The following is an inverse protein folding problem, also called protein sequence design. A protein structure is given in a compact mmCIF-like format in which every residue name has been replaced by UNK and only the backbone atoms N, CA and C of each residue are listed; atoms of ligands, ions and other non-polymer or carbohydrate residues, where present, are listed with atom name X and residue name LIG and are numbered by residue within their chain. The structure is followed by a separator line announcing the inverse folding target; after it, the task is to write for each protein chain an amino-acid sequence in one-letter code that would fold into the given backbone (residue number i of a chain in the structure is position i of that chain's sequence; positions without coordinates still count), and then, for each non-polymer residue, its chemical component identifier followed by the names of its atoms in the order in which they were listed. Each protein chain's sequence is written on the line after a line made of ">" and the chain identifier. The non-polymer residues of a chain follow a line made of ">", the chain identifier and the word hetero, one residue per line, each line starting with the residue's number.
data_IF_896773293989
#
_entry.id   IF_896773293989
#
_cell.length_a   1.000
_cell.length_b   1.000
_cell.length_c   1.000
_cell.angle_alpha   90.00
_cell.angle_beta   90.00
_cell.angle_gamma   90.00
#
_symmetry.space_group_name_H-M   'P 1'
#
loop_
_entity.id
_entity.type
_entity.pdbx_description
1 polymer ?
#
# COMPACT_ATOMS: atom_id res chain seq x y z
N UNK A 1 -46.84 22.56 -31.03
CA UNK A 1 -46.53 22.70 -29.51
C UNK A 1 -47.14 21.97 -28.68
N UNK A 2 -46.11 20.88 -28.87
CA UNK A 2 -47.09 20.08 -27.91
C UNK A 2 -45.88 20.11 -26.59
N UNK A 3 -46.01 20.58 -25.36
CA UNK A 3 -45.52 19.84 -23.94
C UNK A 3 -45.71 18.69 -23.14
N UNK A 4 -44.29 17.84 -23.37
CA UNK A 4 -44.12 16.84 -22.47
C UNK A 4 -43.81 17.32 -20.60
N UNK A 5 -44.74 16.62 -20.01
CA UNK A 5 -44.61 16.97 -18.64
C UNK A 5 -43.91 15.64 -18.03
N UNK A 6 -43.34 16.27 -16.90
CA UNK A 6 -42.50 15.17 -16.06
C UNK A 6 -43.03 13.79 -15.56
N UNK A 7 -42.54 12.46 -16.34
CA UNK A 7 -42.82 11.32 -15.10
C UNK A 7 -42.28 11.17 -13.90
N UNK A 8 -43.23 11.27 -13.13
CA UNK A 8 -43.61 10.81 -11.31
C UNK A 8 -43.71 9.39 -11.64
N UNK A 9 -42.35 8.61 -11.06
CA UNK A 9 -42.58 6.86 -10.78
C UNK A 9 -42.79 7.11 -9.26
N UNK A 10 -43.64 6.91 -8.57
CA UNK A 10 -43.95 6.57 -7.12
C UNK A 10 -43.31 5.17 -7.10
N UNK A 11 -42.74 4.75 -6.23
CA UNK A 11 -42.09 3.41 -5.63
C UNK A 11 -42.39 3.42 -4.28
N UNK A 12 -42.98 2.13 -3.96
CA UNK A 12 -43.58 1.73 -2.86
C UNK A 12 -42.26 0.84 -1.95
N UNK A 13 -43.04 1.34 -0.65
CA UNK A 13 -41.74 0.96 0.25
C UNK A 13 -41.19 -0.10 0.41
N UNK A 14 -42.07 -1.09 -0.07
CA UNK A 14 -41.58 -2.46 0.08
C UNK A 14 -40.89 -3.23 -1.53
N UNK A 15 -40.28 -2.03 -1.98
CA UNK A 15 -39.44 -2.68 -3.34
C UNK A 15 -37.93 -2.02 -2.82
N UNK A 16 -38.21 -1.07 -2.18
CA UNK A 16 -36.93 -0.60 -1.68
C UNK A 16 -35.83 -2.04 -0.81
N UNK A 17 -36.39 -2.69 -0.21
CA UNK A 17 -36.10 -3.48 0.91
C UNK A 17 -35.21 -4.51 -0.03
N UNK A 18 -35.61 -4.69 -1.50
CA UNK A 18 -35.19 -5.77 -2.03
C UNK A 18 -33.87 -5.09 -3.22
N UNK A 19 -33.93 -3.50 -3.53
CA UNK A 19 -33.08 -3.20 -4.66
C UNK A 19 -32.31 -2.20 -3.62
N UNK A 20 -32.24 -2.02 -2.46
CA UNK A 20 -31.27 -1.31 -1.76
C UNK A 20 -29.96 -2.33 -1.63
N UNK A 21 -29.91 -3.93 -1.62
CA UNK A 21 -28.62 -4.35 -1.82
C UNK A 21 -28.42 -4.21 -2.81
N UNK A 22 -29.00 -5.00 -3.90
CA UNK A 22 -28.67 -4.76 -5.43
C UNK A 22 -28.01 -3.11 -5.64
N UNK A 23 -28.15 -2.58 -5.82
CA UNK A 23 -28.14 -1.14 -5.65
C UNK A 23 -26.36 -1.02 -5.18
N UNK A 24 -26.80 -1.04 -3.85
CA UNK A 24 -25.15 -1.05 -3.36
C UNK A 24 -23.93 -2.60 -4.03
N UNK A 25 -24.65 -3.41 -4.56
CA UNK A 25 -23.33 -3.77 -5.65
C UNK A 25 -23.34 -3.42 -6.63
N UNK A 26 -24.41 -2.85 -7.33
CA UNK A 26 -23.76 -2.25 -8.61
C UNK A 26 -23.75 -0.45 -8.92
N UNK A 27 -24.24 0.19 -8.28
CA UNK A 27 -23.70 1.67 -7.66
C UNK A 27 -22.46 2.23 -8.18
N UNK A 28 -21.57 0.90 -7.08
CA UNK A 28 -20.19 1.67 -7.19
C UNK A 28 -19.44 1.00 -8.72
N UNK A 29 -20.06 0.39 -9.21
CA UNK A 29 -19.50 -0.16 -11.04
C UNK A 29 -20.04 1.15 -11.51
N UNK A 30 -21.51 1.56 -11.47
CA UNK A 30 -22.12 2.75 -12.00
C UNK A 30 -21.50 3.79 -11.83
N UNK A 31 -21.00 4.31 -10.93
CA UNK A 31 -19.90 5.61 -10.68
C UNK A 31 -19.01 5.26 -11.05
N UNK A 32 -17.99 4.29 -10.89
CA UNK A 32 -16.72 4.06 -11.76
C UNK A 32 -16.85 3.83 -12.93
N UNK A 33 -17.50 3.63 -14.12
CA UNK A 33 -17.52 4.18 -15.36
C UNK A 33 -18.20 5.29 -15.71
N UNK A 34 -18.43 6.04 -14.97
CA UNK A 34 -18.18 7.59 -15.02
C UNK A 34 -17.66 8.79 -14.98
N UNK A 35 -16.80 8.22 -13.57
CA UNK A 35 -15.51 8.92 -13.62
C UNK A 35 -14.31 8.43 -13.56
N UNK A 36 -13.78 7.33 -13.84
CA UNK A 36 -12.78 6.65 -14.34
C UNK A 36 -11.55 6.95 -13.90
N UNK A 37 -11.40 7.75 -12.15
CA UNK A 37 -10.34 8.21 -11.65
C UNK A 37 -10.25 7.55 -10.45
N UNK A 38 -8.76 7.67 -9.86
CA UNK A 38 -8.29 6.98 -8.63
C UNK A 38 -7.52 7.56 -8.07
N UNK A 39 -7.40 7.37 -6.88
CA UNK A 39 -6.53 8.41 -6.20
C UNK A 39 -5.28 7.72 -5.55
N UNK A 40 -3.75 7.97 -5.74
CA UNK A 40 -2.88 7.31 -5.33
C UNK A 40 -1.54 8.23 -4.42
N UNK A 41 -1.18 7.62 -3.81
CA UNK A 41 -0.15 8.18 -3.15
C UNK A 41 0.94 7.36 -3.16
N UNK A 42 2.21 7.99 -2.84
CA UNK A 42 3.36 7.48 -3.00
C UNK A 42 4.08 8.17 -1.86
N UNK A 43 4.68 7.40 -0.85
CA UNK A 43 5.30 7.86 0.15
C UNK A 43 6.57 7.42 0.14
N UNK A 44 7.58 7.76 0.10
CA UNK A 44 8.74 7.27 0.07
C UNK A 44 9.95 8.16 0.89
N UNK A 45 10.17 7.32 2.43
CA UNK A 45 11.28 7.88 3.31
C UNK A 45 12.61 7.76 3.32
N UNK A 46 13.50 8.52 3.28
CA UNK A 46 14.85 7.79 3.68
C UNK A 46 15.04 8.82 5.31
N UNK A 47 15.17 7.93 6.50
CA UNK A 47 16.10 8.35 7.62
C UNK A 47 17.48 8.41 7.80
N UNK A 48 17.65 9.95 7.92
CA UNK A 48 18.83 10.71 7.50
C UNK A 48 19.94 9.85 8.36
N UNK A 49 21.34 9.74 7.54
CA UNK A 49 22.67 8.75 8.15
C UNK A 49 22.76 9.15 9.99
N UNK A 50 22.20 10.13 10.30
CA UNK A 50 22.19 10.75 11.17
C UNK A 50 22.19 9.51 12.75
N UNK A 51 21.05 8.35 12.23
CA UNK A 51 20.64 7.16 12.25
C UNK A 51 21.04 6.20 13.07
N UNK A 52 22.44 6.30 12.31
CA UNK A 52 23.47 4.99 12.25
C UNK A 52 24.09 5.21 13.90
N UNK A 53 23.98 6.16 14.58
CA UNK A 53 24.34 6.58 15.80
C UNK A 53 23.03 5.95 17.02
N UNK A 54 22.09 5.99 16.95
CA UNK A 54 20.42 5.87 17.50
C UNK A 54 20.19 4.77 17.48
N UNK A 55 20.11 4.30 15.90
CA UNK A 55 19.42 2.75 16.04
C UNK A 55 20.60 1.66 16.22
N UNK A 56 20.77 0.70 17.42
CA UNK A 56 21.02 -0.79 17.38
C UNK A 56 20.66 -1.42 16.40
N UNK A 57 20.59 -1.12 15.46
CA UNK A 57 20.49 -2.31 14.10
C UNK A 57 21.33 -2.70 13.64
N UNK A 58 21.48 -4.00 13.95
CA UNK A 58 22.66 -4.91 13.54
C UNK A 58 22.51 -4.66 11.94
N UNK A 59 22.90 -3.49 11.05
CA UNK A 59 22.78 -3.80 9.72
C UNK A 59 24.06 -3.93 9.69
N UNK A 60 24.38 -5.57 9.53
CA UNK A 60 25.45 -6.08 9.19
C UNK A 60 26.12 -5.44 7.70
N UNK A 61 26.68 -4.03 7.99
CA UNK A 61 27.96 -3.93 6.78
C UNK A 61 28.51 -5.04 6.05
N UNK A 62 27.99 -5.52 5.12
CA UNK A 62 28.38 -6.37 4.02
C UNK A 62 30.32 -6.29 4.04
N UNK A 63 30.95 -7.32 3.73
CA UNK A 63 32.41 -7.12 3.90
C UNK A 63 32.83 -6.34 2.65
N UNK A 64 32.00 -5.64 1.75
CA UNK A 64 32.08 -5.06 0.39
C UNK A 64 31.65 -3.80 0.36
N UNK A 65 31.29 -3.27 1.41
CA UNK A 65 30.74 -1.76 2.27
C UNK A 65 29.17 -1.50 2.17
N UNK A 66 28.70 -2.90 1.56
CA UNK A 66 26.71 -2.64 1.09
C UNK A 66 26.38 -2.61 2.72
N UNK A 67 25.91 -1.04 2.72
CA UNK A 67 25.02 -1.00 4.01
C UNK A 67 23.62 -1.58 3.50
N UNK A 68 22.57 -1.88 4.50
CA UNK A 68 21.25 -2.64 4.26
C UNK A 68 20.82 -1.48 4.99
N UNK A 69 20.90 0.22 5.08
CA UNK A 69 20.57 1.21 5.11
C UNK A 69 19.78 1.68 4.12
N UNK A 70 18.49 2.07 3.90
CA UNK A 70 18.00 2.98 2.56
C UNK A 70 18.55 3.68 2.60
N UNK A 71 18.96 3.83 1.50
CA UNK A 71 19.60 5.14 0.98
C UNK A 71 18.94 6.05 -0.11
N UNK A 72 19.36 7.29 -0.46
CA UNK A 72 18.55 7.78 -1.48
C UNK A 72 18.56 7.20 -2.87
N UNK A 73 19.94 6.19 -2.99
CA UNK A 73 20.16 5.75 -4.22
C UNK A 73 18.90 4.45 -4.22
N UNK A 74 18.81 3.84 -3.63
CA UNK A 74 17.86 3.09 -3.74
C UNK A 74 16.34 3.28 -3.43
N UNK A 75 15.91 4.31 -2.86
CA UNK A 75 14.76 5.38 -2.36
C UNK A 75 13.92 5.73 -4.20
N UNK A 76 14.69 6.53 -5.00
CA UNK A 76 14.56 6.91 -5.94
C UNK A 76 14.43 6.20 -7.21
N UNK A 77 14.69 4.92 -7.07
CA UNK A 77 14.12 3.90 -8.49
C UNK A 77 12.67 3.51 -8.00
N UNK A 78 12.87 3.32 -6.70
CA UNK A 78 11.47 2.89 -5.86
C UNK A 78 10.31 3.44 -6.21
N UNK A 79 10.42 5.31 -5.74
CA UNK A 79 9.50 5.98 -6.00
C UNK A 79 9.13 6.42 -7.87
N UNK A 80 9.99 6.09 -8.77
CA UNK A 80 9.88 6.14 -10.07
C UNK A 80 9.55 4.77 -10.53
N UNK A 81 9.07 3.51 -10.25
CA UNK A 81 8.93 2.57 -10.30
C UNK A 81 7.28 2.61 -9.92
N UNK A 82 6.75 3.18 -8.40
CA UNK A 82 5.46 3.15 -7.67
C UNK A 82 5.14 3.87 -9.17
N UNK A 83 5.77 5.23 -9.09
CA UNK A 83 5.20 6.66 -9.89
C UNK A 83 4.46 5.95 -11.28
N UNK A 84 5.49 5.33 -11.77
CA UNK A 84 4.90 4.59 -13.37
C UNK A 84 3.88 3.43 -13.51
N UNK A 85 3.85 3.06 -12.65
CA UNK A 85 3.17 1.23 -12.25
C UNK A 85 1.66 1.58 -12.11
N UNK A 86 2.05 2.74 -10.91
CA UNK A 86 0.65 3.12 -10.71
C UNK A 86 -0.14 4.25 -11.49
N UNK A 87 0.66 4.49 -12.60
CA UNK A 87 0.22 5.26 -13.23
C UNK A 87 -0.31 5.16 -14.92
N UNK A 88 -0.88 3.86 -14.72
CA UNK A 88 -1.55 3.39 -15.43
C UNK A 88 -2.90 3.13 -15.15
N UNK A 89 -3.08 3.20 -13.64
CA UNK A 89 -4.56 3.85 -13.18
C UNK A 89 -4.92 5.46 -13.73
N UNK A 90 -6.24 5.03 -14.35
CA UNK A 90 -6.33 6.69 -14.48
C UNK A 90 -7.01 7.93 -13.58
N UNK A 91 -5.42 8.64 -13.10
CA UNK A 91 -5.67 9.08 -11.80
C UNK A 91 -5.20 10.23 -11.96
N UNK A 92 -4.98 10.91 -10.14
CA UNK A 92 -4.34 12.15 -9.66
C UNK A 92 -3.30 11.16 -8.88
N UNK A 93 -2.01 11.10 -9.11
CA UNK A 93 -1.09 11.29 -8.37
C UNK A 93 -0.65 12.29 -7.40
N UNK A 94 -0.26 12.18 -5.98
CA UNK A 94 0.22 12.45 -5.38
C UNK A 94 1.71 11.61 -4.18
N UNK A 95 2.58 12.54 -4.71
CA UNK A 95 3.79 12.18 -3.94
C UNK A 95 4.87 12.78 -2.90
N UNK A 96 4.80 11.83 -2.40
CA UNK A 96 6.02 12.29 -0.76
C UNK A 96 7.17 11.64 -0.77
N UNK A 97 7.98 12.44 -1.21
CA UNK A 97 9.34 11.86 -0.86
C UNK A 97 10.18 13.22 -0.53
N UNK A 98 11.77 12.86 0.59
CA UNK A 98 12.41 13.35 1.09
C UNK A 98 13.54 13.78 -0.08
N UNK A 99 13.48 13.20 -1.57
CA UNK A 99 14.40 13.27 -2.83
C UNK A 99 14.22 14.76 -2.65
N UNK A 100 15.75 15.45 -2.94
CA UNK A 100 16.20 16.64 -3.35
C UNK A 100 16.03 16.94 -4.82
N UNK A 101 15.93 18.58 -4.55
CA UNK A 101 16.09 19.01 -6.13
C UNK A 101 17.91 19.38 -6.44
N UNK A 102 18.13 19.81 -7.89
CA UNK A 102 19.55 19.82 -8.29
C UNK A 102 20.02 20.70 -7.55
N UNK A 103 19.62 21.74 -6.46
CA UNK A 103 20.44 22.41 -6.07
C UNK A 103 20.67 21.71 -4.30
N UNK A 104 19.80 20.85 -4.00
CA UNK A 104 20.07 20.00 -2.49
C UNK A 104 19.00 20.33 -1.79
N UNK A 105 18.12 21.27 -2.50
CA UNK A 105 16.51 21.71 -1.43
C UNK A 105 15.57 20.57 -1.19
N UNK A 106 15.60 20.03 -0.09
CA UNK A 106 14.10 19.82 0.20
C UNK A 106 12.82 20.23 0.08
N UNK A 107 11.53 19.61 -0.99
CA UNK A 107 10.64 20.60 -1.25
C UNK A 107 9.81 20.10 0.34
N UNK A 108 9.72 21.41 1.08
CA UNK A 108 8.61 20.43 2.52
C UNK A 108 6.87 20.47 1.91
N UNK A 109 6.03 21.15 1.42
CA UNK A 109 5.12 20.53 0.76
C UNK A 109 5.33 18.75 0.33
N UNK A 110 6.19 18.41 0.04
CA UNK A 110 6.49 16.82 -0.51
C UNK A 110 7.43 16.18 0.44
N UNK A 111 7.69 16.73 1.22
CA UNK A 111 8.26 15.71 2.42
C UNK A 111 7.61 14.83 2.99
N UNK A 112 7.78 13.84 4.00
CA UNK A 112 7.40 12.77 4.23
C UNK A 112 7.18 12.82 6.04
N UNK A 113 7.26 13.59 6.54
CA UNK A 113 7.37 14.32 7.46
C UNK A 113 5.68 13.80 8.33
N UNK A 114 5.96 13.80 9.41
CA UNK A 114 4.68 13.36 10.06
C UNK A 114 3.38 14.26 10.04
N UNK A 115 3.60 15.58 10.09
CA UNK A 115 2.35 16.25 9.61
C UNK A 115 1.95 15.82 8.04
N UNK A 116 2.38 15.54 6.98
CA UNK A 116 2.26 15.90 5.77
C UNK A 116 1.83 13.84 5.86
N UNK A 117 2.19 13.07 6.16
CA UNK A 117 1.93 11.54 6.76
C UNK A 117 0.86 11.59 7.12
N UNK A 118 0.36 12.08 8.31
CA UNK A 118 -0.91 12.45 8.87
C UNK A 118 -2.30 12.68 8.11
N UNK A 119 -1.47 14.51 7.29
CA UNK A 119 -3.15 14.81 6.44
C UNK A 119 -3.14 14.00 5.30
N UNK A 120 -2.39 12.87 4.47
CA UNK A 120 -2.78 12.13 4.00
C UNK A 120 -3.54 11.04 4.24
N UNK A 121 -3.32 10.27 5.69
CA UNK A 121 -3.95 8.96 6.31
C UNK A 121 -5.38 9.52 6.26
N UNK A 122 -6.26 10.99 7.13
CA UNK A 122 -6.78 11.18 7.39
C UNK A 122 -7.64 11.66 6.45
N UNK A 123 -7.02 12.36 4.76
CA UNK A 123 -7.67 13.20 3.82
C UNK A 123 -8.81 11.90 3.41
N UNK A 124 -10.23 13.15 3.16
CA UNK A 124 -11.30 12.02 2.64
C UNK A 124 -10.92 11.64 1.69
N UNK A 125 -11.69 9.67 1.39
CA UNK A 125 -11.29 9.14 0.22
C UNK A 125 -12.99 9.05 -0.39
N UNK A 126 -12.88 9.45 -1.42
CA UNK A 126 -13.58 9.62 -2.35
C UNK A 126 -13.83 8.83 -4.06
N UNK A 127 -12.27 8.32 -4.23
CA UNK A 127 -12.34 7.33 -5.25
C UNK A 127 -11.57 5.79 -4.23
N UNK A 128 -11.44 4.85 -4.87
CA UNK A 128 -10.09 3.92 -4.71
C UNK A 128 -8.97 4.48 -4.82
N UNK A 129 -8.37 3.88 -3.32
CA UNK A 129 -6.64 4.82 -3.09
C UNK A 129 -5.74 3.64 -2.69
N UNK A 130 -4.59 3.75 -3.38
CA UNK A 130 -3.67 3.22 -3.88
C UNK A 130 -2.13 3.71 -2.98
N UNK A 131 -1.90 2.95 -1.87
CA UNK A 131 -0.90 3.89 -0.81
C UNK A 131 0.22 3.65 -0.77
N UNK A 132 1.16 3.67 -1.37
CA UNK A 132 2.78 2.72 -1.12
C UNK A 132 3.97 4.00 0.40
N UNK A 133 3.96 3.04 1.18
CA UNK A 133 4.94 3.33 1.61
C UNK A 133 6.27 2.82 2.02
N UNK A 134 7.42 3.52 1.96
CA UNK A 134 8.55 2.80 2.25
C UNK A 134 9.47 3.68 3.04
N UNK A 135 10.10 2.73 3.67
CA UNK A 135 11.18 3.47 4.87
C UNK A 135 11.31 2.87 6.24
N UNK A 136 11.48 3.11 7.27
CA UNK A 136 12.59 2.69 8.60
C UNK A 136 10.95 2.45 9.80
N UNK A 137 11.40 1.42 10.33
CA UNK A 137 9.93 1.13 11.69
C UNK A 137 11.33 0.97 12.47
N UNK A 138 10.66 1.09 13.66
CA UNK A 138 10.97 0.78 15.17
C UNK A 138 10.03 0.83 16.01
N UNK A 139 10.15 0.44 17.23
CA UNK A 139 9.20 -0.39 18.51
C UNK A 139 9.67 0.51 19.76
N UNK A 140 8.43 0.66 20.38
CA UNK A 140 8.44 0.86 21.80
C UNK A 140 7.30 0.47 22.73
N UNK A 141 7.64 -0.06 23.72
CA UNK A 141 6.39 -0.61 24.79
C UNK A 141 5.66 -1.44 24.41
N UNK A 142 6.06 -2.78 23.04
CA UNK A 142 5.48 -3.73 22.09
C UNK A 142 4.72 -2.79 21.15
N UNK A 143 4.53 -1.57 20.93
CA UNK A 143 3.76 -0.96 19.72
C UNK A 143 5.12 -0.53 18.86
N UNK A 144 4.94 -1.30 17.44
CA UNK A 144 5.72 -0.64 16.29
C UNK A 144 4.71 0.82 15.38
N UNK A 145 6.36 1.69 14.92
CA UNK A 145 5.95 2.44 14.48
C UNK A 145 6.91 3.05 13.16
N UNK A 146 6.37 3.71 12.38
CA UNK A 146 7.16 4.26 11.09
C UNK A 146 7.68 5.40 11.68
N UNK A 147 8.95 5.79 11.04
CA UNK A 147 9.70 6.40 11.20
C UNK A 147 9.75 7.72 9.95
N UNK A 148 9.46 9.13 10.17
CA UNK A 148 9.39 9.83 9.40
C UNK A 148 10.22 10.60 9.33
N UNK A 149 10.64 11.38 8.13
CA UNK A 149 12.17 11.93 7.50
C UNK A 149 12.05 12.93 8.38
N UNK A 150 11.34 13.56 9.54
CA UNK A 150 11.50 14.54 10.59
C UNK A 150 11.60 14.17 12.33
N UNK A 151 11.47 12.71 12.33
CA UNK A 151 11.44 12.07 13.24
C UNK A 151 12.62 12.37 14.31
N UNK A 152 14.04 12.39 14.00
CA UNK A 152 15.38 12.46 14.35
C UNK A 152 15.42 13.71 14.84
N UNK A 153 15.65 13.78 16.00
CA UNK A 153 15.77 15.46 16.68
C UNK A 153 16.61 15.35 18.04
N UNK A 154 17.91 15.93 17.60
CA UNK A 154 18.62 16.17 18.83
C UNK A 154 19.78 14.68 19.17
N UNK A 155 19.37 13.45 18.05
CA UNK A 155 20.05 12.11 17.98
C UNK A 155 18.89 11.36 18.99
N UNK A 156 17.93 11.56 19.10
CA UNK A 156 17.18 10.90 19.03
C UNK A 156 15.66 10.87 18.66
N UNK A 157 14.54 10.17 18.78
CA UNK A 157 13.39 9.80 18.00
C UNK A 157 12.89 10.94 18.87
N UNK A 158 11.86 12.22 18.31
CA UNK A 158 10.86 12.64 18.94
C UNK A 158 9.32 12.08 18.59
N UNK A 159 8.97 11.16 20.09
CA UNK A 159 7.92 10.38 19.69
C UNK A 159 6.44 10.92 19.57
N UNK A 160 5.89 12.47 19.02
CA UNK A 160 5.37 13.11 18.73
C UNK A 160 5.40 13.13 17.21
N UNK A 161 6.66 12.86 16.26
CA UNK A 161 6.90 12.64 14.86
C UNK A 161 6.87 11.44 14.53
N UNK A 162 6.40 10.33 15.11
CA UNK A 162 6.58 8.80 14.04
C UNK A 162 5.08 8.96 14.03
N UNK A 163 4.68 7.71 13.11
CA UNK A 163 3.27 7.39 13.07
C UNK A 163 2.99 5.84 13.78
N UNK A 164 2.77 5.88 14.76
CA UNK A 164 2.32 3.89 15.22
C UNK A 164 1.47 3.66 14.38
N UNK A 165 1.68 1.93 14.25
CA UNK A 165 1.32 1.22 13.40
C UNK A 165 -0.75 1.24 13.71
N UNK A 166 -1.15 1.71 15.17
CA UNK A 166 -2.62 2.02 15.55
C UNK A 166 -3.05 3.27 14.88
N UNK A 167 -2.04 4.02 14.39
CA UNK A 167 -2.87 5.15 14.11
C UNK A 167 -2.75 5.03 12.54
N UNK A 168 -1.99 4.15 11.84
CA UNK A 168 -2.33 4.46 10.49
C UNK A 168 -3.85 3.16 10.15
N UNK A 169 -4.04 2.06 11.03
CA UNK A 169 -5.32 1.49 11.28
C UNK A 169 -6.14 2.39 11.36
N UNK A 170 -6.43 3.29 12.91
CA UNK A 170 -7.26 4.25 12.98
C UNK A 170 -7.58 5.30 12.16
N UNK A 171 -6.83 5.61 11.66
CA UNK A 171 -6.97 7.09 10.24
C UNK A 171 -7.24 6.78 8.73
N UNK A 172 -7.09 5.18 8.81
CA UNK A 172 -7.22 4.57 7.10
C UNK A 172 -8.80 3.55 7.11
N UNK A 173 -9.19 3.68 8.47
CA UNK A 173 -10.53 3.22 8.55
C UNK A 173 -11.71 4.24 9.60
N UNK A 174 -11.35 5.60 9.42
CA UNK A 174 -12.19 6.14 9.88
C UNK A 174 -13.73 6.18 8.81
N UNK A 175 -14.91 6.07 9.59
CA UNK A 175 -16.31 6.26 9.07
C UNK A 175 -16.60 6.70 7.87
N UNK A 176 -15.42 7.95 8.00
CA UNK A 176 -16.02 9.04 6.41
C UNK A 176 -15.34 8.47 5.39
N UNK A 177 -14.39 7.08 5.62
CA UNK A 177 -13.55 6.52 4.15
C UNK A 177 -14.83 5.91 4.01
N UNK A 178 -15.14 5.54 2.80
CA UNK A 178 -16.89 5.03 1.98
C UNK A 178 -15.78 4.06 0.86
N UNK A 179 -14.55 4.57 0.34
CA UNK A 179 -14.37 3.97 -1.29
C UNK A 179 -12.85 2.76 -0.30
N UNK A 180 -12.44 1.66 -1.55
CA UNK A 180 -11.92 1.24 -1.44
C UNK A 180 -10.21 1.41 -1.04
N UNK A 181 -9.19 0.84 -0.37
CA UNK A 181 -7.93 1.03 -0.13
C UNK A 181 -6.96 -0.19 -0.28
N UNK A 182 -5.96 0.00 -0.95
CA UNK A 182 -4.77 -0.65 -0.87
C UNK A 182 -3.54 -0.27 -0.18
N UNK A 183 -3.53 -0.53 1.04
CA UNK A 183 -1.84 -0.12 1.07
C UNK A 183 -0.71 -1.22 1.28
N UNK A 184 0.65 -0.18 1.11
CA UNK A 184 1.38 -1.38 1.06
C UNK A 184 2.84 -0.60 1.44
N UNK A 185 3.44 -1.66 2.25
CA UNK A 185 4.40 -1.28 3.40
C UNK A 185 5.73 -2.16 2.97
N UNK A 186 6.60 -1.79 2.70
CA UNK A 186 7.76 -2.01 2.59
C UNK A 186 8.89 -1.87 3.66
N UNK A 187 9.02 -2.07 4.31
CA UNK A 187 9.22 -2.14 5.93
C UNK A 187 9.75 -3.45 6.13
N UNK A 188 10.88 -3.24 7.06
CA UNK A 188 11.19 -4.49 7.58
C UNK A 188 10.04 -4.66 9.38
N UNK A 189 10.08 -6.40 9.37
CA UNK A 189 9.22 -6.83 10.37
C UNK A 189 8.00 -6.38 10.08
N UNK A 190 7.09 -6.27 9.07
CA UNK A 190 5.82 -6.23 8.92
C UNK A 190 5.12 -6.72 9.32
N UNK A 191 3.72 -6.53 9.89
CA UNK A 191 2.75 -7.61 10.75
C UNK A 191 1.66 -6.85 9.95
N UNK A 192 0.64 -7.47 10.34
CA UNK A 192 -0.90 -7.35 10.50
C UNK A 192 -1.25 -5.64 11.14
N UNK A 193 -0.65 -4.66 10.59
CA UNK A 193 -0.91 -2.84 11.14
C UNK A 193 -2.13 -2.95 11.07
N UNK A 194 -3.05 -3.19 10.10
CA UNK A 194 -4.80 -3.08 10.26
C UNK A 194 -5.16 -3.92 10.79
N UNK A 195 -4.98 -5.20 11.60
CA UNK A 195 -5.95 -6.04 12.19
C UNK A 195 -6.72 -6.61 11.19
N UNK A 196 -6.42 -6.67 9.68
CA UNK A 196 -7.28 -7.41 9.47
C UNK A 196 -7.60 -8.95 9.47
N UNK A 197 -8.74 -9.49 9.26
CA UNK A 197 -9.00 -10.68 9.60
C UNK A 197 -8.56 -11.62 8.32
N UNK A 198 -8.57 -11.11 7.61
CA UNK A 198 -8.07 -12.63 6.58
C UNK A 198 -6.23 -12.68 6.35
N UNK A 199 -5.15 -13.21 6.09
CA UNK A 199 -4.46 -13.20 5.32
C UNK A 199 -4.00 -14.04 4.66
N UNK A 200 -3.02 -14.27 3.18
CA UNK A 200 -3.15 -14.41 1.82
C UNK A 200 -1.38 -14.59 2.19
N UNK A 201 -0.49 -15.83 2.69
CA UNK A 201 0.60 -16.34 2.15
C UNK A 201 1.02 -17.29 1.01
N UNK A 202 2.33 -17.08 0.73
CA UNK A 202 2.23 -18.62 -0.46
C UNK A 202 3.70 -19.47 0.40
N UNK A 203 3.31 -20.54 0.57
CA UNK A 203 4.04 -21.65 0.90
C UNK A 203 3.85 -22.81 -0.09
N UNK A 204 4.95 -23.89 0.18
CA UNK A 204 5.03 -24.76 -1.21
C UNK A 204 4.87 -25.07 -2.20
N UNK A 205 4.65 -23.63 -3.09
CA UNK A 205 4.25 -23.56 -4.06
C UNK A 205 3.04 -22.85 -4.69
N UNK A 206 2.03 -22.73 -2.91
CA UNK A 206 0.72 -22.10 -3.29
C UNK A 206 0.62 -21.05 -2.41
N UNK A 207 -0.94 -20.49 -2.97
CA UNK A 207 -1.08 -19.16 -1.90
C UNK A 207 -2.19 -20.19 -1.21
N UNK A 208 -2.18 -19.76 0.34
CA UNK A 208 -3.43 -19.87 1.17
C UNK A 208 -3.55 -18.77 1.75
N UNK A 209 -5.33 -18.47 2.04
CA UNK A 209 -6.02 -17.48 2.51
C UNK A 209 -6.68 -18.45 4.10
N UNK A 210 -5.88 -17.78 5.11
CA UNK A 210 -5.99 -18.18 6.44
C UNK A 210 -6.84 -16.92 7.33
N UNK A 211 -7.64 -17.31 8.18
CA UNK A 211 -8.28 -16.18 9.43
C UNK A 211 -6.98 -16.08 10.21
N UNK A 212 -6.80 -14.78 10.14
CA UNK A 212 -6.21 -14.12 11.42
C UNK A 212 -7.10 -14.32 13.37
N UNK A 213 -5.93 -13.97 14.01
CA UNK A 213 -6.57 -13.52 15.33
C UNK A 213 -8.13 -12.45 15.41
N UNK A 214 -7.72 -11.91 14.62
CA UNK A 214 -9.17 -10.62 14.57
C UNK A 214 -9.93 -10.89 13.68
N UNK A 215 -10.28 -12.06 12.93
CA UNK A 215 -11.22 -12.32 12.37
C UNK A 215 -12.97 -12.53 13.04
N UNK A 216 -12.73 -12.46 14.09
CA UNK A 216 -14.14 -12.34 14.87
C UNK A 216 -14.58 -10.85 15.09
N UNK A 217 -13.90 -9.81 14.86
CA UNK A 217 -13.79 -8.34 14.72
C UNK A 217 -15.03 -7.94 14.58
N UNK A 218 -16.16 -7.16 15.16
CA UNK A 218 -17.36 -7.13 14.39
C UNK A 218 -17.13 -5.94 13.24
N UNK A 219 -15.95 -5.31 12.68
CA UNK A 219 -15.92 -3.91 12.26
C UNK A 219 -15.22 -3.98 10.92
N UNK A 220 -15.34 -5.37 10.31
CA UNK A 220 -14.83 -5.70 9.09
C UNK A 220 -15.21 -5.82 7.98
N UNK A 221 -16.97 -5.59 8.11
CA UNK A 221 -17.67 -5.86 6.89
C UNK A 221 -18.51 -4.63 6.01
N UNK A 222 -17.62 -3.48 6.22
CA UNK A 222 -18.08 -1.84 5.92
C UNK A 222 -17.27 -1.57 4.72
N UNK A 223 -16.07 -2.15 4.99
CA UNK A 223 -14.79 -1.87 4.36
C UNK A 223 -13.83 -2.39 3.09
N UNK A 224 -13.57 -2.15 2.14
CA UNK A 224 -12.77 -3.10 1.14
C UNK A 224 -11.18 -2.21 1.65
N UNK A 225 -10.75 -2.96 2.29
CA UNK A 225 -9.47 -3.02 2.38
C UNK A 225 -8.16 -3.80 2.55
N UNK A 226 -6.81 -3.95 1.90
CA UNK A 226 -6.13 -5.10 1.47
C UNK A 226 -4.90 -4.08 1.96
N UNK A 227 -3.80 -5.01 2.71
CA UNK A 227 -2.74 -4.28 2.93
C UNK A 227 -1.86 -5.29 2.79
N UNK A 228 -0.98 -5.09 1.56
CA UNK A 228 0.41 -5.70 1.21
C UNK A 228 1.82 -5.38 2.22
N UNK A 229 1.85 -6.39 2.80
CA UNK A 229 3.27 -6.00 3.86
C UNK A 229 4.52 -6.96 3.12
N UNK A 230 5.82 -6.15 2.22
CA UNK A 230 6.57 -6.49 2.04
C UNK A 230 7.27 -7.97 2.60
N UNK A 231 7.78 -7.83 3.98
CA UNK A 231 7.99 -8.51 4.97
C UNK A 231 7.27 -9.42 6.16
N UNK A 232 7.69 -10.26 5.89
CA UNK A 232 6.99 -11.45 7.43
C UNK A 232 7.38 -10.56 8.62
N UNK A 233 6.89 -11.09 10.10
CA UNK A 233 6.97 -10.65 11.23
C UNK A 233 8.56 -11.22 11.32
N UNK A 234 9.19 -10.55 12.10
CA UNK A 234 10.92 -11.08 12.06
C UNK A 234 11.44 -11.38 10.82
N UNK A 235 11.48 -10.75 9.63
CA UNK A 235 11.98 -10.92 8.51
C UNK A 235 12.85 -8.82 7.82
N UNK A 236 13.82 -8.91 7.84
CA UNK A 236 14.00 -7.89 7.70
C UNK A 236 14.02 -7.64 5.69
N UNK A 237 13.78 -6.46 5.56
CA UNK A 237 13.19 -6.47 3.71
C UNK A 237 14.61 -6.48 3.25
N UNK A 238 15.01 -6.96 1.82
CA UNK A 238 16.32 -6.74 1.51
C UNK A 238 16.49 -5.80 -0.26
N UNK A 239 17.53 -4.44 -0.04
CA UNK A 239 17.11 -3.80 -1.04
C UNK A 239 18.90 -4.27 -1.92
N UNK A 240 18.77 -3.64 -3.13
CA UNK A 240 19.68 -3.32 -4.01
C UNK A 240 19.70 -2.09 -4.49
N UNK A 241 21.05 -1.78 -5.02
CA UNK A 241 21.04 -0.22 -5.48
C UNK A 241 19.93 0.34 -6.53
N UNK A 242 19.11 -0.91 -7.44
CA UNK A 242 17.79 -0.54 -8.26
C UNK A 242 16.52 -0.53 -7.59
N UNK A 243 16.56 -0.48 -6.20
CA UNK A 243 15.54 -0.52 -5.37
C UNK A 243 15.47 -1.99 -4.18
N UNK A 244 14.47 -1.71 -3.68
CA UNK A 244 14.09 -2.72 -3.12
C UNK A 244 13.53 -3.80 -3.83
N UNK A 245 14.09 -5.20 -3.67
CA UNK A 245 13.10 -6.23 -4.04
C UNK A 245 11.71 -6.58 -3.94
N UNK A 246 11.28 -6.03 -3.07
CA UNK A 246 9.17 -5.96 -2.89
C UNK A 246 8.76 -5.14 -3.69
N UNK A 247 9.46 -3.89 -4.24
CA UNK A 247 8.79 -3.02 -4.95
C UNK A 247 9.00 -3.72 -6.67
N UNK A 248 10.28 -4.01 -6.36
CA UNK A 248 10.92 -4.75 -7.66
C UNK A 248 9.59 -5.72 -8.31
N UNK A 249 9.66 -6.57 -7.44
CA UNK A 249 8.81 -7.87 -7.53
C UNK A 249 7.17 -7.52 -7.56
N UNK A 250 6.43 -6.34 -7.04
CA UNK A 250 5.48 -5.67 -6.98
C UNK A 250 5.32 -5.16 -8.83
N UNK A 251 6.22 -4.26 -9.02
CA UNK A 251 5.71 -4.01 -10.25
C UNK A 251 5.84 -4.51 -11.40
N UNK A 252 6.36 -6.01 -11.64
CA UNK A 252 6.41 -7.19 -12.17
C UNK A 252 4.94 -7.51 -12.54
N UNK A 253 3.89 -7.30 -11.30
CA UNK A 253 2.03 -7.55 -11.82
C UNK A 253 1.88 -6.86 -12.93
N UNK A 254 1.11 -7.68 -13.86
CA UNK A 254 0.95 -6.60 -15.20
C UNK A 254 -0.66 -6.58 -14.67
N UNK A 255 -1.43 -5.39 -14.38
CA UNK A 255 -2.51 -4.77 -14.59
C UNK A 255 -3.29 -5.32 -15.37
N UNK A 256 -3.09 -5.33 -16.97
CA UNK A 256 -3.85 -5.32 -17.73
C UNK A 256 -4.08 -6.90 -18.27
N UNK A 257 -3.50 -7.80 -17.12
CA UNK A 257 -4.05 -9.13 -17.04
C UNK A 257 -4.75 -9.49 -16.32
N UNK A 258 -5.77 -8.46 -15.07
CA UNK A 258 -6.34 -8.40 -14.39
C UNK A 258 -6.41 -10.24 -13.77
N UNK A 259 -5.53 -10.16 -12.71
CA UNK A 259 -4.95 -11.21 -11.99
C UNK A 259 -5.87 -11.27 -11.01
N UNK A 260 -6.26 -12.63 -10.36
CA UNK A 260 -7.01 -13.11 -8.78
C UNK A 260 -5.72 -12.42 -7.85
N UNK A 261 -6.07 -11.70 -6.49
CA UNK A 261 -5.51 -11.73 -5.65
C UNK A 261 -4.38 -12.69 -5.02
N UNK A 262 -4.79 -14.21 -5.47
CA UNK A 262 -3.95 -15.35 -5.02
C UNK A 262 -3.17 -15.40 -6.01
N UNK A 263 -3.13 -15.00 -7.44
CA UNK A 263 -2.21 -15.37 -8.37
C UNK A 263 -1.10 -13.62 -8.45
N UNK A 264 -1.76 -12.62 -7.60
CA UNK A 264 -1.14 -11.63 -7.75
C UNK A 264 -0.14 -11.87 -6.50
N UNK A 265 -0.51 -12.47 -5.68
CA UNK A 265 0.61 -13.39 -4.16
C UNK A 265 1.40 -14.28 -4.58
N UNK A 266 1.21 -14.75 -5.17
CA UNK A 266 2.02 -15.98 -5.65
C UNK A 266 2.82 -15.07 -6.95
N UNK A 267 2.47 -14.33 -8.06
CA UNK A 267 3.73 -13.56 -9.18
C UNK A 267 4.59 -12.62 -8.19
N UNK A 268 4.18 -12.06 -7.09
CA UNK A 268 4.75 -11.21 -6.12
C UNK A 268 5.87 -12.25 -5.71
N UNK A 269 5.46 -13.36 -4.95
CA UNK A 269 6.30 -14.35 -4.48
C UNK A 269 7.78 -14.55 -5.12
N UNK A 270 7.59 -15.69 -6.05
CA UNK A 270 8.38 -16.11 -7.17
C UNK A 270 8.62 -15.04 -8.13
N UNK A 271 8.70 -13.81 -7.71
CA UNK A 271 9.71 -12.87 -8.40
C UNK A 271 10.48 -12.22 -7.44
N UNK A 272 9.93 -12.39 -6.30
CA UNK A 272 11.16 -12.29 -5.24
C UNK A 272 11.93 -13.22 -5.06
N UNK A 273 11.64 -14.56 -4.89
CA UNK A 273 12.46 -15.68 -4.92
C UNK A 273 13.39 -15.62 -6.18
N UNK A 274 13.10 -15.36 -7.01
CA UNK A 274 14.27 -15.16 -8.66
C UNK A 274 15.09 -14.18 -8.49
N UNK A 275 14.51 -12.75 -7.98
CA UNK A 275 15.63 -11.58 -7.16
C UNK A 275 17.00 -12.54 -6.21
N UNK A 276 16.03 -13.01 -5.01
CA UNK A 276 17.27 -13.10 -4.17
C UNK A 276 17.68 -14.39 -4.26
N UNK A 277 17.43 -15.50 -5.09
CA UNK A 277 17.92 -16.54 -5.56
C UNK A 277 19.41 -16.72 -6.40
N UNK A 278 19.54 -15.35 -6.76
CA UNK A 278 20.87 -14.99 -7.44
C UNK A 278 22.23 -15.04 -6.91
N UNK A 279 22.05 -14.48 -5.53
CA UNK A 279 22.80 -14.91 -4.35
C UNK A 279 22.43 -15.66 -2.89
N UNK A 280 21.60 -16.24 -2.50
CA UNK A 280 21.08 -17.21 -1.45
C UNK A 280 22.03 -16.90 -0.38
N UNK A 281 23.46 -16.71 -0.39
CA UNK A 281 24.25 -16.71 0.98
C UNK A 281 24.41 -15.31 1.18
N UNK A 282 24.48 -14.44 0.51
CA UNK A 282 24.29 -13.19 0.48
C UNK A 282 23.47 -12.47 0.93
N UNK A 283 21.82 -12.67 0.33
CA UNK A 283 20.60 -11.98 1.40
C UNK A 283 19.99 -13.43 2.08
N UNK A 284 19.20 -12.49 2.72
CA UNK A 284 17.93 -13.24 4.14
C UNK A 284 17.04 -13.89 2.92
N UNK A 285 16.44 -15.02 3.17
CA UNK A 285 15.06 -15.54 2.79
C UNK A 285 14.13 -13.77 3.18
N UNK A 286 12.86 -13.38 2.43
CA UNK A 286 11.51 -12.57 2.21
C UNK A 286 11.21 -13.19 1.81
N UNK A 287 9.51 -12.97 2.83
CA UNK A 287 8.35 -13.70 2.24
C UNK A 287 7.24 -12.44 2.44
N UNK A 288 6.50 -12.00 1.40
CA UNK A 288 5.34 -11.15 1.82
C UNK A 288 4.53 -12.07 2.14
N UNK A 289 3.41 -11.09 2.63
CA UNK A 289 2.00 -11.48 3.40
C UNK A 289 0.74 -10.13 2.63
N UNK A 290 -0.06 -10.81 2.04
CA UNK A 290 -1.16 -9.42 2.15
C UNK A 290 -2.60 -10.20 2.91
N UNK A 291 -2.88 -8.94 3.77
CA UNK A 291 -3.45 -9.04 4.84
C UNK A 291 -5.08 -8.32 3.84
N UNK A 292 -6.45 -8.51 4.03
CA UNK A 292 -7.36 -8.29 3.76
C UNK A 292 -8.70 -8.17 4.80
N UNK A 293 -9.31 -7.50 4.77
CA UNK A 293 -11.04 -7.38 5.32
C UNK A 293 -12.15 -8.73 4.92
N UNK A 294 -11.83 -9.10 3.64
CA UNK A 294 -12.51 -10.27 3.16
C UNK A 294 -11.73 -10.98 2.09
N UNK A 295 -11.96 -11.96 2.15
CA UNK A 295 -12.16 -13.08 1.12
C UNK A 295 -12.14 -12.49 -0.60
N UNK A 296 -11.55 -12.55 -1.19
CA UNK A 296 -11.14 -11.77 -2.45
C UNK A 296 -11.23 -12.94 -3.29
N UNK A 297 -12.62 -13.99 -3.96
CA UNK A 297 -12.59 -14.93 -4.84
C UNK A 297 -12.48 -14.42 -6.03
N UNK A 298 -12.13 -13.18 -6.60
CA UNK A 298 -12.56 -12.77 -8.26
C UNK A 298 -11.27 -13.40 -8.93
N UNK A 299 -12.06 -13.13 -10.09
CA UNK A 299 -10.58 -13.08 -11.17
C UNK A 299 -9.64 -11.85 -11.45
N UNK A 300 -10.23 -10.78 -11.23
CA UNK A 300 -9.48 -9.45 -11.55
C UNK A 300 -9.54 -8.54 -9.97
N UNK A 301 -8.29 -8.64 -9.19
CA UNK A 301 -8.39 -8.49 -7.76
C UNK A 301 -8.56 -6.63 -7.98
N UNK A 302 -7.67 -5.74 -8.83
CA UNK A 302 -7.51 -4.63 -8.80
C UNK A 302 -9.01 -4.19 -9.36
N UNK A 303 -9.55 -4.76 -10.20
CA UNK A 303 -10.47 -4.21 -10.74
C UNK A 303 -11.83 -4.47 -10.00
N UNK A 304 -11.63 -5.41 -9.23
CA UNK A 304 -12.96 -5.79 -8.29
C UNK A 304 -13.16 -4.34 -7.17
N UNK A 305 -12.20 -3.68 -6.75
CA UNK A 305 -11.87 -2.70 -6.07
C UNK A 305 -11.78 -1.33 -7.14
N UNK A 306 -12.21 -1.35 -7.83
CA UNK A 306 -12.93 0.27 -8.90
C UNK A 306 -11.40 0.76 -9.49
N UNK A 307 -10.43 0.02 -9.21
CA UNK A 307 -9.21 -0.07 -10.00
C UNK A 307 -9.35 0.32 -11.61
N UNK A 308 -9.33 1.28 -12.27
CA UNK A 308 -9.63 1.50 -13.54
C UNK A 308 -8.55 1.64 -14.53
N UNK A 309 -7.88 1.05 -15.23
CA UNK A 309 -6.64 0.85 -16.52
C UNK A 309 -6.54 1.82 -17.48
N UNK A 310 -6.23 2.68 -17.62
CA UNK A 310 -5.99 3.11 -19.15
C UNK A 310 -5.81 1.91 -20.51
N UNK A 311 -6.48 1.54 -21.04
CA UNK A 311 -6.41 0.63 -22.24
C UNK A 311 -5.00 1.33 -23.23
N UNK A 312 -3.82 1.47 -23.11
CA UNK A 312 -3.08 1.72 -24.54
C UNK A 312 -3.93 1.15 -25.96
N UNK A 313 -4.42 2.41 -26.59
CA UNK A 313 -4.61 2.09 -27.96
C UNK A 313 -3.38 0.80 -28.75
N UNK A 314 -4.20 -0.34 -28.79
CA UNK A 314 -3.24 -1.56 -29.87
C UNK A 314 -2.95 -0.73 -31.29
N UNK A 315 -2.04 -0.27 -31.45
CA UNK A 315 -1.69 0.28 -32.93
C UNK A 315 -1.69 -1.22 -33.15
N UNK A 316 -2.41 -1.20 -34.30
CA UNK A 316 -2.62 -2.58 -35.17
C UNK A 316 -1.69 -2.44 -36.41
#
# INVERSE_FOLDING_TARGET
>A
MRGSGPLTISWSRANMKFIAPVLRIYLPALRTYLSGHVLASVVVCEVSSQMSSVMRYPGQVWPDGADMSISLKCIVPDARRTTTWTGQFNRTLIGYHDITDASGRKNPACEPSAENMRKLLEDPRDLPTFIYVSGHTDSSNGEKFYLTSDCVVNGSYDSSRVIPYSEFRDKLLLEHHQEPVVLVTDVCDCDNLMKLPYVYSYENGKVTCTKTEYHNGADWDSLDVVHFAATSPNQQAAFFASGSVYNQALHSVSLEKGLSLEETVRHIQIQMDELLGVDPKKYPSQTHRVYSSRKFDGNDFFGTLGFSYKQSPVSQ
#
